data_IF_356091353781
#
_entry.id   IF_356091353781
#
_cell.length_a   1.000
_cell.length_b   1.000
_cell.length_c   1.000
_cell.angle_alpha   90.00
_cell.angle_beta   90.00
_cell.angle_gamma   90.00
#
_symmetry.space_group_name_H-M   'P 1'
#
loop_
_entity.id
_entity.type
_entity.pdbx_description
1 polymer ?
#
# COMPACT_ATOMS: atom_id res chain seq x y z
N UNK A 1 -5.21 5.48 -22.09
CA UNK A 1 -4.21 5.12 -21.22
C UNK A 1 -3.88 6.58 -20.95
N UNK A 2 -2.87 6.74 -20.17
CA UNK A 2 -2.12 7.79 -19.56
C UNK A 2 -0.34 7.62 -18.77
N UNK A 3 0.23 8.02 -19.01
CA UNK A 3 1.55 7.77 -18.32
C UNK A 3 1.89 9.06 -17.42
N UNK A 4 2.22 9.07 -16.28
CA UNK A 4 2.71 10.47 -15.59
C UNK A 4 4.20 9.81 -14.72
N UNK A 5 4.78 10.84 -14.47
CA UNK A 5 5.83 10.51 -13.14
C UNK A 5 5.65 10.72 -11.90
N UNK A 6 6.03 10.20 -11.27
CA UNK A 6 5.56 9.85 -9.71
C UNK A 6 6.74 10.48 -9.00
N UNK A 7 6.65 11.04 -7.83
CA UNK A 7 8.01 11.42 -6.82
C UNK A 7 7.01 11.27 -5.64
N UNK A 8 7.51 10.96 -4.97
CA UNK A 8 7.82 11.38 -2.95
C UNK A 8 6.67 12.73 -3.20
N UNK A 9 5.77 12.68 -1.85
CA UNK A 9 5.12 13.88 -1.72
C UNK A 9 6.20 14.96 -0.95
N UNK A 10 6.60 13.83 0.12
CA UNK A 10 7.91 14.95 0.49
C UNK A 10 9.29 13.74 1.02
N UNK A 11 10.51 14.22 1.35
CA UNK A 11 11.11 13.23 2.36
C UNK A 11 12.21 14.12 2.70
N UNK A 12 12.81 13.46 4.11
CA UNK A 12 14.20 14.11 4.70
C UNK A 12 15.45 13.92 3.39
N UNK A 13 16.07 14.84 2.94
CA UNK A 13 17.64 14.68 2.24
C UNK A 13 18.07 14.36 2.96
N UNK A 14 18.64 14.35 4.69
CA UNK A 14 19.59 14.69 5.40
C UNK A 14 19.54 13.15 5.88
N UNK A 15 18.22 12.49 6.02
CA UNK A 15 17.86 10.95 6.47
C UNK A 15 17.81 10.15 5.26
N UNK A 16 17.28 10.26 4.71
CA UNK A 16 16.76 9.69 3.16
C UNK A 16 17.71 10.05 2.02
N UNK A 17 17.78 9.24 1.20
CA UNK A 17 18.52 9.64 -0.61
C UNK A 17 17.18 8.83 -1.02
N UNK A 18 16.39 9.98 -2.23
CA UNK A 18 15.60 9.01 -3.44
C UNK A 18 16.83 7.80 -4.44
N UNK A 19 15.94 7.04 -4.75
CA UNK A 19 16.68 5.30 -5.61
C UNK A 19 17.09 6.00 -6.55
N UNK A 20 18.47 5.43 -7.18
CA UNK A 20 19.07 5.57 -8.28
C UNK A 20 17.84 6.00 -9.87
N UNK A 21 16.84 6.05 -9.48
CA UNK A 21 15.69 5.86 -11.12
C UNK A 21 14.39 6.80 -10.63
N UNK A 22 14.08 7.37 -11.44
CA UNK A 22 12.70 7.73 -10.99
C UNK A 22 11.51 7.22 -11.88
N UNK A 23 10.01 6.83 -10.93
CA UNK A 23 9.21 6.52 -11.50
C UNK A 23 8.36 6.92 -12.20
N UNK A 24 7.67 6.25 -13.05
CA UNK A 24 6.31 6.54 -14.47
C UNK A 24 5.70 6.31 -13.92
N UNK A 25 4.32 5.94 -13.89
CA UNK A 25 3.26 5.26 -13.43
C UNK A 25 2.34 5.22 -15.08
N UNK A 26 1.78 4.34 -15.28
CA UNK A 26 1.13 3.91 -16.72
C UNK A 26 0.03 3.42 -15.75
N UNK A 27 -1.20 4.00 -16.66
CA UNK A 27 -2.79 3.65 -16.17
C UNK A 27 -3.40 3.20 -17.53
N UNK A 28 -3.48 2.05 -17.67
CA UNK A 28 -4.75 1.30 -18.59
C UNK A 28 -5.62 0.70 -18.35
N UNK A 29 -6.71 0.95 -19.02
CA UNK A 29 -8.14 0.16 -18.77
C UNK A 29 -8.72 0.23 -17.23
N UNK A 30 -8.71 -0.94 -16.10
CA UNK A 30 -9.45 -0.46 -15.28
C UNK A 30 -7.65 -1.10 -14.01
N UNK A 31 -6.83 -1.41 -15.00
CA UNK A 31 -5.31 -1.23 -14.10
C UNK A 31 -4.50 -0.37 -14.21
N UNK A 32 -3.73 -0.32 -12.86
CA UNK A 32 -2.05 0.30 -13.55
C UNK A 32 -0.94 -0.28 -13.59
N UNK A 33 0.12 -0.02 -13.47
CA UNK A 33 1.34 -0.59 -13.04
C UNK A 33 2.80 0.65 -13.43
N UNK A 34 3.89 0.51 -13.08
CA UNK A 34 4.94 1.29 -13.15
C UNK A 34 6.06 0.83 -13.47
N UNK A 35 7.17 1.85 -14.49
CA UNK A 35 8.08 1.66 -15.25
C UNK A 35 9.20 2.42 -14.67
N UNK A 36 10.76 2.01 -14.56
CA UNK A 36 11.48 2.87 -14.22
C UNK A 36 12.18 4.04 -15.45
N UNK A 37 12.61 5.20 -15.09
CA UNK A 37 12.48 5.90 -15.38
C UNK A 37 14.18 6.27 -15.10
N UNK A 38 14.98 6.99 -16.29
CA UNK A 38 16.40 7.18 -15.95
C UNK A 38 16.40 8.68 -15.57
N UNK A 39 17.05 9.66 -15.39
CA UNK A 39 16.97 10.83 -14.65
C UNK A 39 16.70 12.06 -15.94
N UNK A 40 16.97 11.67 -17.22
CA UNK A 40 16.29 12.44 -18.03
C UNK A 40 14.56 12.16 -18.65
N UNK A 41 14.33 11.28 -17.41
CA UNK A 41 12.87 11.32 -17.47
C UNK A 41 12.37 9.87 -18.33
N UNK A 42 13.51 9.24 -19.39
CA UNK A 42 13.29 8.30 -20.29
C UNK A 42 12.92 6.64 -19.63
N UNK A 43 12.26 5.97 -20.15
CA UNK A 43 12.14 4.32 -19.57
C UNK A 43 13.83 4.10 -20.07
N UNK A 44 14.41 3.28 -18.72
CA UNK A 44 15.68 2.73 -18.71
C UNK A 44 15.69 1.32 -19.18
N UNK A 45 14.54 0.73 -18.93
CA UNK A 45 14.84 -1.07 -19.38
C UNK A 45 14.54 -0.97 -20.80
N UNK A 46 14.95 -2.00 -21.75
CA UNK A 46 14.86 -2.29 -22.64
C UNK A 46 15.16 -4.05 -22.94
N UNK A 47 14.14 -5.02 -22.91
CA UNK A 47 12.54 -4.23 -23.36
C UNK A 47 11.80 -3.69 -22.04
N UNK A 48 10.98 -3.22 -22.34
CA UNK A 48 9.86 -2.40 -21.31
C UNK A 48 9.46 -3.45 -20.17
N UNK A 49 10.22 -3.31 -18.98
CA UNK A 49 9.35 -4.09 -18.01
C UNK A 49 8.26 -3.22 -17.09
N UNK A 50 7.11 -3.62 -17.09
CA UNK A 50 5.76 -3.45 -16.22
C UNK A 50 6.12 -4.02 -14.74
N UNK A 51 5.58 -2.73 -13.89
CA UNK A 51 5.51 -3.29 -12.58
C UNK A 51 4.57 -3.39 -12.23
N UNK A 52 4.04 -4.22 -11.20
CA UNK A 52 2.86 -4.41 -11.27
C UNK A 52 2.03 -3.48 -9.56
N UNK A 53 1.28 -2.65 -9.43
CA UNK A 53 0.65 -2.06 -8.70
C UNK A 53 0.97 -3.15 -7.10
N UNK A 54 1.34 -3.22 -6.03
CA UNK A 54 1.27 -3.64 -5.33
C UNK A 54 -0.05 -4.42 -4.67
N UNK A 55 -0.99 -3.14 -4.59
CA UNK A 55 -2.30 -3.29 -4.42
C UNK A 55 -3.23 -4.13 -5.12
N UNK A 56 -2.59 -3.91 -6.83
CA UNK A 56 -3.42 -4.65 -7.59
C UNK A 56 -2.90 -6.15 -7.61
N UNK A 57 -1.82 -6.27 -7.61
CA UNK A 57 -1.30 -8.11 -7.26
C UNK A 57 -1.69 -8.44 -6.02
N UNK A 58 -1.62 -7.91 -5.04
CA UNK A 58 -2.85 -8.03 -3.51
C UNK A 58 -4.16 -8.92 -4.01
N UNK A 59 -5.18 -7.80 -4.35
CA UNK A 59 -6.33 -7.99 -4.62
C UNK A 59 -6.72 -8.77 -5.63
N UNK A 60 -6.33 -9.41 -6.63
CA UNK A 60 -6.20 -9.87 -7.67
C UNK A 60 -5.98 -11.42 -7.71
N UNK A 61 -4.40 -11.69 -6.33
CA UNK A 61 -4.12 -12.89 -6.21
C UNK A 61 -4.91 -14.02 -4.53
N UNK A 62 -4.96 -12.43 -3.82
CA UNK A 62 -5.30 -12.99 -2.40
C UNK A 62 -6.70 -13.16 -2.21
N UNK A 63 -7.16 -14.51 -1.48
CA UNK A 63 -8.81 -14.67 -1.41
C UNK A 63 -9.22 -13.86 -0.88
N UNK A 64 -10.93 -12.88 -1.08
CA UNK A 64 -10.97 -12.16 -0.17
C UNK A 64 -11.84 -12.65 0.92
N UNK A 65 -11.05 -11.54 1.98
CA UNK A 65 -11.41 -11.75 3.53
C UNK A 65 -13.07 -11.84 3.59
N UNK A 66 -13.25 -13.08 4.08
CA UNK A 66 -14.61 -13.61 4.92
C UNK A 66 -15.79 -12.62 4.98
N UNK A 67 -15.19 -11.48 5.79
CA UNK A 67 -16.42 -10.47 6.28
C UNK A 67 -16.41 -9.38 4.77
N UNK A 68 -15.50 -9.11 4.32
CA UNK A 68 -15.99 -8.62 3.12
C UNK A 68 -16.34 -9.41 2.29
N UNK A 69 -16.38 -10.41 1.79
CA UNK A 69 -17.26 -11.55 0.84
C UNK A 69 -18.69 -11.64 1.57
N UNK A 70 -19.46 -11.69 2.64
CA UNK A 70 -20.12 -11.21 3.26
C UNK A 70 -20.78 -10.04 3.16
N UNK A 71 -19.93 -8.63 3.29
CA UNK A 71 -20.54 -7.54 2.95
C UNK A 71 -20.88 -7.84 1.45
N UNK A 72 -20.26 -7.96 0.76
CA UNK A 72 -20.78 -8.05 -1.23
C UNK A 72 -21.71 -8.50 -1.01
N UNK A 73 -22.41 -9.72 -0.63
CA UNK A 73 -23.58 -11.03 -0.29
C UNK A 73 -24.55 -10.17 0.35
N UNK A 74 -24.19 -9.50 1.62
CA UNK A 74 -25.41 -8.22 1.51
C UNK A 74 -25.62 -7.03 1.06
N UNK A 75 -24.66 -5.91 0.04
CA UNK A 75 -25.28 -5.69 -0.61
C UNK A 75 -25.32 -5.82 -2.15
N UNK A 76 -25.16 -6.79 -2.29
CA UNK A 76 -25.02 -7.05 -4.04
C UNK A 76 -24.22 -6.07 -4.44
N UNK A 77 -23.37 -6.67 -6.00
CA UNK A 77 -22.00 -6.28 -6.00
C UNK A 77 -22.20 -4.46 -6.85
N UNK A 78 -23.61 -4.09 -7.22
CA UNK A 78 -23.88 -3.00 -7.57
C UNK A 78 -24.00 -1.68 -6.44
N UNK A 79 -24.00 -2.05 -5.43
CA UNK A 79 -24.41 -1.00 -4.13
C UNK A 79 -22.75 -1.15 -3.23
N UNK A 80 -22.27 -2.51 -3.24
CA UNK A 80 -21.35 -2.70 -2.84
C UNK A 80 -20.10 -1.96 -3.83
N UNK A 81 -19.90 -2.07 -4.84
CA UNK A 81 -19.06 -1.23 -6.03
C UNK A 81 -19.30 0.12 -5.32
N UNK A 82 -20.37 0.89 -5.38
CA UNK A 82 -20.66 2.16 -4.93
C UNK A 82 -19.92 2.59 -3.48
N UNK A 83 -20.25 1.56 -2.68
CA UNK A 83 -19.77 1.91 -1.70
C UNK A 83 -18.33 1.96 -1.11
N UNK A 84 -17.56 1.17 -2.05
CA UNK A 84 -16.16 1.01 -1.97
C UNK A 84 -15.56 1.97 -2.11
N UNK A 85 -16.35 2.67 -3.70
CA UNK A 85 -15.88 4.04 -4.49
C UNK A 85 -15.64 5.24 -3.33
N UNK A 86 -17.00 5.40 -2.36
CA UNK A 86 -17.04 6.19 -1.55
C UNK A 86 -15.88 5.68 -0.48
N UNK A 87 -15.78 4.67 -0.10
CA UNK A 87 -14.28 4.73 0.75
C UNK A 87 -13.49 4.85 0.54
N UNK A 88 -13.29 4.72 -0.96
CA UNK A 88 -11.64 5.27 -1.93
C UNK A 88 -11.36 6.49 -1.83
N UNK A 89 -12.64 7.20 -2.47
CA UNK A 89 -12.61 8.58 -2.42
C UNK A 89 -12.05 9.18 -1.17
N UNK A 90 -13.07 8.90 0.09
CA UNK A 90 -12.40 9.38 1.72
C UNK A 90 -11.49 8.75 1.87
N UNK A 91 -10.91 7.71 1.79
CA UNK A 91 -9.38 7.35 1.72
C UNK A 91 -8.28 8.06 1.13
N UNK A 92 -8.62 8.35 -0.06
CA UNK A 92 -7.48 9.71 -0.73
C UNK A 92 -7.63 10.48 -0.06
N UNK A 93 -8.64 11.31 0.46
CA UNK A 93 -8.94 12.59 1.28
C UNK A 93 -8.07 12.52 2.26
N UNK A 94 -8.63 11.61 3.16
CA UNK A 94 -7.75 11.70 4.62
C UNK A 94 -5.98 11.28 4.34
N UNK A 95 -6.06 10.57 3.62
CA UNK A 95 -3.94 10.25 3.14
C UNK A 95 -3.57 11.87 2.58
N UNK A 96 -4.35 12.63 1.87
CA UNK A 96 -3.61 14.22 1.59
C UNK A 96 -3.54 15.17 2.76
N UNK A 97 -4.74 14.72 3.45
CA UNK A 97 -4.27 15.68 4.66
C UNK A 97 -3.33 15.22 5.93
N UNK A 98 -3.48 13.90 6.05
CA UNK A 98 -2.33 13.44 7.08
C UNK A 98 -0.92 14.03 5.97
N UNK A 99 -0.85 13.69 5.14
CA UNK A 99 0.59 14.38 4.48
C UNK A 99 1.04 15.60 4.49
N UNK A 100 -0.34 16.54 4.35
CA UNK A 100 -0.29 17.98 4.30
C UNK A 100 0.20 18.08 5.73
N UNK A 101 -0.20 17.33 7.05
CA UNK A 101 -0.33 17.80 8.24
C UNK A 101 1.54 17.58 8.61
N UNK A 102 1.94 16.41 8.15
CA UNK A 102 2.75 15.85 8.65
C UNK A 102 3.94 16.61 7.75
N UNK A 103 3.94 17.68 6.42
CA UNK A 103 4.77 18.22 5.69
C UNK A 103 4.93 19.96 6.87
N UNK A 104 3.45 20.38 6.81
CA UNK A 104 3.80 21.35 7.54
C UNK A 104 3.69 21.56 9.03
N UNK A 105 3.41 20.26 10.06
CA UNK A 105 3.36 20.29 11.34
C UNK A 105 2.56 21.28 11.70
N UNK A 106 1.44 21.52 11.06
CA UNK A 106 0.45 22.38 11.66
C UNK A 106 -0.60 22.16 10.87
N UNK A 107 -1.78 22.24 11.26
CA UNK A 107 -3.17 21.75 10.51
C UNK A 107 -4.34 22.61 11.28
N UNK A 108 -5.04 23.48 9.82
CA UNK A 108 -6.16 24.18 10.81
C UNK A 108 -7.30 23.19 10.53
N UNK A 109 -8.22 23.27 11.51
CA UNK A 109 -9.33 22.09 11.75
C UNK A 109 -10.45 23.32 11.45
N UNK A 110 -10.79 24.50 11.12
CA UNK A 110 -11.49 25.52 10.76
C UNK A 110 -11.82 25.81 9.38
N UNK A 111 -10.44 25.23 8.42
CA UNK A 111 -10.35 25.03 6.80
C UNK A 111 -11.58 23.42 6.57
N UNK A 112 -11.52 22.52 7.36
CA UNK A 112 -12.00 21.31 6.88
C UNK A 112 -13.20 20.78 5.85
N UNK A 113 -13.98 22.41 6.50
CA UNK A 113 -15.42 22.16 5.27
C UNK A 113 -14.88 22.80 3.78
N UNK A 114 -14.49 23.50 3.62
CA UNK A 114 -13.37 24.36 2.72
C UNK A 114 -12.34 22.91 1.97
N UNK A 115 -11.79 22.55 2.47
CA UNK A 115 -11.30 21.36 2.27
C UNK A 115 -11.89 20.31 1.81
N UNK A 116 -13.07 19.55 2.48
CA UNK A 116 -13.94 18.75 1.85
C UNK A 116 -14.72 18.85 0.51
N UNK A 117 -15.06 20.16 0.48
CA UNK A 117 -15.61 21.10 -0.71
C UNK A 117 -14.87 20.80 -1.70
N UNK A 118 -14.11 21.47 -1.94
CA UNK A 118 -12.70 21.21 -2.87
C UNK A 118 -12.17 20.07 -3.67
N UNK A 119 -11.88 18.88 -2.38
CA UNK A 119 -11.91 17.75 -3.03
C UNK A 119 -13.19 16.78 -4.11
N UNK A 120 -13.85 17.14 -3.10
CA UNK A 120 -15.40 16.66 -3.78
C UNK A 120 -16.01 17.66 -5.31
N UNK A 121 -15.16 18.86 -5.56
CA UNK A 121 -15.36 19.70 -6.55
C UNK A 121 -14.04 19.31 -8.03
N UNK A 122 -12.39 19.13 -7.34
CA UNK A 122 -12.13 19.02 -7.86
C UNK A 122 -12.25 17.46 -8.44
N UNK A 123 -12.50 16.56 -8.26
CA UNK A 123 -13.12 15.30 -8.23
C UNK A 123 -14.27 14.70 -9.07
N UNK A 124 -15.25 15.63 -9.05
CA UNK A 124 -16.44 15.98 -9.59
C UNK A 124 -16.98 14.73 -8.98
N UNK A 125 -17.02 14.61 -7.75
CA UNK A 125 -17.62 13.57 -6.87
C UNK A 125 -18.42 13.88 -5.95
N UNK A 126 -19.73 13.72 -5.56
CA UNK A 126 -21.09 13.50 -4.93
C UNK A 126 -21.64 12.46 -4.63
N UNK A 127 -21.97 11.92 -3.31
CA UNK A 127 -22.33 10.98 -3.03
C UNK A 127 -23.43 11.39 -1.82
N UNK A 128 -24.55 11.01 -1.20
CA UNK A 128 -25.68 11.17 0.10
C UNK A 128 -24.40 11.16 1.08
N UNK A 129 -23.58 10.44 1.44
CA UNK A 129 -22.67 10.13 2.30
C UNK A 129 -21.50 10.64 2.76
N UNK A 130 -21.30 11.73 1.36
CA UNK A 130 -19.95 12.75 1.47
C UNK A 130 -20.22 14.33 2.73
N UNK A 131 -21.84 14.11 3.22
CA UNK A 131 -22.30 15.14 4.01
C UNK A 131 -21.96 14.76 5.27
N UNK A 132 -21.35 13.66 5.54
CA UNK A 132 -20.65 13.34 7.14
C UNK A 132 -18.71 13.25 7.07
N UNK A 133 -18.54 13.86 5.42
CA UNK A 133 -16.81 13.73 5.80
C UNK A 133 -16.12 14.82 6.45
N UNK A 134 -17.04 16.34 6.43
CA UNK A 134 -16.65 17.11 7.32
C UNK A 134 -16.43 16.48 9.06
N UNK A 135 -17.68 16.47 9.51
CA UNK A 135 -16.83 16.10 10.88
C UNK A 135 -16.35 14.26 10.74
N UNK A 136 -15.99 13.55 10.09
CA UNK A 136 -15.48 12.14 10.22
C UNK A 136 -14.23 12.56 10.00
N UNK A 137 -13.81 13.60 8.72
CA UNK A 137 -12.44 13.70 8.61
C UNK A 137 -11.16 15.28 9.68
N UNK A 138 -12.11 15.58 10.76
CA UNK A 138 -12.09 15.92 11.78
C UNK A 138 -11.61 14.89 12.91
N UNK A 139 -12.69 13.97 12.93
CA UNK A 139 -12.58 13.16 14.18
C UNK A 139 -11.17 12.27 13.33
N UNK A 140 -11.25 11.80 12.09
CA UNK A 140 -10.19 11.15 11.86
C UNK A 140 -8.71 11.57 12.26
N UNK A 141 -8.82 12.91 11.80
CA UNK A 141 -7.33 13.45 11.85
C UNK A 141 -6.84 13.56 13.52
N UNK A 142 -7.50 14.62 14.15
CA UNK A 142 -7.74 14.01 16.00
C UNK A 142 -6.88 12.71 15.99
N UNK A 143 -7.48 11.49 15.50
CA UNK A 143 -7.06 10.17 15.81
C UNK A 143 -5.25 9.92 15.57
N UNK A 144 -5.23 10.74 14.12
CA UNK A 144 -3.81 10.46 13.30
C UNK A 144 -2.94 11.25 13.96
N UNK A 145 -3.29 13.14 14.95
CA UNK A 145 -2.79 13.57 15.71
C UNK A 145 -1.85 12.81 16.42
N UNK A 146 -2.92 12.61 17.15
CA UNK A 146 -2.78 11.45 18.76
C UNK A 146 -1.77 11.12 18.72
N UNK A 147 -2.16 10.01 17.69
CA UNK A 147 -0.86 8.76 17.38
C UNK A 147 0.75 9.28 17.02
N UNK A 148 0.78 10.46 16.33
CA UNK A 148 1.85 11.00 16.04
C UNK A 148 2.42 11.94 16.99
N UNK A 149 1.99 12.50 18.62
CA UNK A 149 2.10 12.72 19.43
C UNK A 149 2.67 10.98 20.59
N UNK A 150 1.71 10.37 20.61
CA UNK A 150 1.93 9.42 21.79
C UNK A 150 3.70 8.55 21.00
N UNK A 151 3.82 8.19 19.76
CA UNK A 151 4.98 7.82 19.38
C UNK A 151 5.78 8.99 18.69
N UNK A 152 5.47 10.37 19.35
CA UNK A 152 6.63 11.70 19.26
C UNK A 152 7.09 10.96 17.46
N UNK A 153 6.64 10.98 16.71
CA UNK A 153 6.91 10.59 15.20
C UNK A 153 7.66 11.54 14.44
N UNK A 154 8.35 10.97 14.00
CA UNK A 154 9.86 12.11 13.08
C UNK A 154 9.39 11.47 10.95
N UNK A 155 8.95 12.12 10.79
CA UNK A 155 8.61 11.85 9.19
C UNK A 155 9.86 11.69 8.45
N UNK A 156 10.43 10.61 7.89
CA UNK A 156 11.52 10.41 7.39
C UNK A 156 11.47 10.55 5.44
N UNK A 157 9.78 10.18 5.03
CA UNK A 157 9.39 9.91 3.87
C UNK A 157 7.99 10.33 3.29
N UNK A 158 7.14 10.72 3.31
CA UNK A 158 5.68 10.42 2.40
C UNK A 158 5.42 9.97 1.12
N UNK A 159 4.47 9.02 0.82
CA UNK A 159 3.98 8.82 -0.53
C UNK A 159 5.15 8.27 -0.91
N UNK A 160 6.54 7.43 -0.47
CA UNK A 160 7.68 7.22 -1.13
C UNK A 160 7.63 6.17 -2.01
N UNK A 161 7.67 6.59 -2.99
CA UNK A 161 7.43 5.48 -4.39
C UNK A 161 9.07 4.49 -4.69
N UNK A 162 8.45 3.18 -4.46
CA UNK A 162 10.10 2.17 -4.37
C UNK A 162 9.16 1.22 -6.15
N UNK A 163 10.34 0.53 -6.46
CA UNK A 163 10.25 -0.39 -7.21
C UNK A 163 11.02 -1.89 -7.37
N UNK A 164 10.10 -2.74 -6.97
CA UNK A 164 11.34 -4.25 -6.59
C UNK A 164 11.34 -5.06 -8.01
N UNK A 165 12.87 -5.59 -8.05
CA UNK A 165 13.58 -6.32 -8.73
C UNK A 165 12.16 -8.12 -9.04
N UNK A 166 11.09 -8.06 -8.38
CA UNK A 166 9.89 -8.68 -7.91
C UNK A 166 9.17 -8.58 -9.37
N UNK A 167 9.57 -7.23 -9.76
CA UNK A 167 8.26 -7.10 -10.44
C UNK A 167 6.92 -6.24 -10.32
N UNK A 168 7.05 -5.66 -8.96
CA UNK A 168 6.09 -4.61 -8.34
C UNK A 168 6.65 -3.74 -7.78
N UNK A 169 5.73 -2.62 -7.58
CA UNK A 169 5.61 -1.37 -7.37
C UNK A 169 4.84 -0.64 -6.38
N UNK A 170 5.12 0.16 -5.26
CA UNK A 170 4.02 1.05 -4.74
C UNK A 170 4.50 2.24 -3.94
N UNK A 171 3.69 3.44 -3.51
CA UNK A 171 3.75 3.79 -2.73
C UNK A 171 4.00 3.86 -1.39
N UNK A 172 4.70 4.53 -0.34
CA UNK A 172 4.72 3.78 0.99
C UNK A 172 4.17 5.03 1.20
N UNK A 173 3.18 5.07 2.34
CA UNK A 173 2.04 6.14 2.80
C UNK A 173 3.30 6.98 3.85
N UNK A 174 3.95 6.37 4.49
CA UNK A 174 5.06 6.72 5.94
C UNK A 174 5.89 5.89 5.91
N UNK A 175 7.26 6.69 5.64
CA UNK A 175 8.43 6.41 6.57
C UNK A 175 8.72 6.97 8.06
N UNK A 176 9.17 7.00 8.88
CA UNK A 176 9.36 7.39 10.09
C UNK A 176 10.31 6.70 11.38
N UNK A 177 11.05 7.63 12.20
CA UNK A 177 11.24 7.00 13.34
C UNK A 177 10.39 7.79 14.35
N UNK A 178 9.92 6.96 15.23
CA UNK A 178 8.81 6.58 15.94
C UNK A 178 9.44 6.12 17.53
N UNK A 179 8.96 6.76 18.87
CA UNK A 179 9.34 6.37 19.47
C UNK A 179 8.27 5.13 20.78
N UNK A 180 8.83 4.08 20.80
CA UNK A 180 7.94 2.87 21.25
C UNK A 180 7.97 2.34 23.00
N UNK A 181 7.49 1.53 23.80
CA UNK A 181 7.85 1.58 25.23
C UNK A 181 7.80 0.02 25.29
N UNK A 182 9.07 -0.70 25.46
CA UNK A 182 9.67 -1.76 25.49
C UNK A 182 9.76 -2.26 26.88
N UNK A 183 9.88 -3.69 27.41
CA UNK A 183 10.14 -4.03 28.27
C UNK A 183 11.53 -3.85 28.61
N UNK A 184 11.87 -3.20 30.32
CA UNK A 184 13.23 -2.89 30.55
C UNK A 184 13.16 -2.89 31.63
N UNK A 185 14.59 -3.00 32.87
CA UNK A 185 14.75 -2.73 34.25
C UNK A 185 15.35 -1.61 34.62
N UNK A 186 14.68 -1.00 35.74
CA UNK A 186 14.94 -0.08 36.08
C UNK A 186 16.55 -0.28 37.63
N UNK A 187 17.37 0.19 37.46
CA UNK A 187 18.66 -0.63 38.07
C UNK A 187 18.73 0.85 39.17
N UNK A 188 17.93 2.14 38.87
CA UNK A 188 18.16 3.18 39.73
C UNK A 188 16.61 3.11 41.04
N UNK A 189 16.12 2.17 40.78
CA UNK A 189 14.65 1.76 41.89
C UNK A 189 14.44 0.52 41.96
N UNK A 190 15.20 -0.29 41.96
CA UNK A 190 15.41 -1.66 42.76
C UNK A 190 14.18 -1.70 43.27
N UNK A 191 13.22 -2.96 43.33
CA UNK A 191 12.31 -3.25 44.59
C UNK A 191 12.73 -2.99 45.88
N UNK A 192 12.32 -2.12 46.62
CA UNK A 192 12.22 -2.14 48.15
C UNK A 192 12.12 -2.97 48.82
N UNK A 193 11.04 -4.08 48.73
CA UNK A 193 10.51 -4.67 49.40
C UNK A 193 10.55 -6.05 49.17
N UNK A 194 10.25 -7.20 49.76
CA UNK A 194 9.29 -8.52 49.54
C UNK A 194 10.83 -9.60 48.41
N UNK A 195 10.54 -10.99 48.47
CA UNK A 195 11.67 -11.91 47.79
C UNK A 195 12.37 -11.26 46.91
N UNK A 196 12.28 -10.38 45.74
CA UNK A 196 13.42 -9.70 45.04
C UNK A 196 13.76 -8.50 45.74
N UNK A 197 13.36 -8.02 46.51
CA UNK A 197 14.09 -6.80 47.14
C UNK A 197 15.55 -6.82 46.60
N UNK A 198 16.16 -5.51 46.15
CA UNK A 198 17.42 -5.34 45.49
C UNK A 198 17.63 -5.55 44.01
N UNK A 199 16.55 -6.34 43.27
CA UNK A 199 16.85 -6.91 42.11
C UNK A 199 16.21 -5.52 41.14
N UNK A 200 16.90 -4.84 40.04
CA UNK A 200 16.41 -4.43 39.28
C UNK A 200 14.82 -4.22 38.74
N UNK A 201 13.84 -3.08 38.84
CA UNK A 201 12.05 -3.12 38.65
C UNK A 201 12.05 -3.52 37.17
N UNK A 202 10.89 -4.20 36.97
CA UNK A 202 10.69 -4.39 35.45
C UNK A 202 9.80 -2.87 35.24
N UNK A 203 9.95 -2.32 34.17
CA UNK A 203 9.00 -1.33 33.59
C UNK A 203 9.24 -0.95 32.28
N UNK A 204 8.75 0.10 31.64
CA UNK A 204 8.82 0.21 30.47
C UNK A 204 9.90 1.55 29.79
N UNK A 205 10.72 1.28 29.15
CA UNK A 205 11.41 2.02 28.67
C UNK A 205 11.13 2.51 27.15
N UNK A 206 11.66 4.14 26.93
CA UNK A 206 11.08 4.42 25.54
C UNK A 206 12.30 4.14 24.77
N UNK A 207 11.73 3.50 23.25
CA UNK A 207 12.86 3.02 22.83
C UNK A 207 12.69 3.71 21.05
N UNK A 208 13.43 4.63 20.30
CA UNK A 208 13.35 4.72 19.21
C UNK A 208 13.79 3.81 18.48
N UNK A 209 12.60 3.39 17.24
CA UNK A 209 12.69 2.62 15.81
C UNK A 209 12.31 3.54 14.64
N UNK A 210 12.59 2.75 13.86
CA UNK A 210 12.32 2.90 12.44
C UNK A 210 11.26 2.12 12.05
N UNK A 211 10.21 2.75 11.57
CA UNK A 211 8.79 2.42 10.56
C UNK A 211 8.36 2.48 9.24
N UNK A 212 7.66 1.82 8.95
CA UNK A 212 6.63 1.69 7.78
C UNK A 212 5.56 2.13 8.79
N UNK A 213 4.72 2.93 8.11
CA UNK A 213 3.32 3.22 8.35
C UNK A 213 2.61 3.01 7.18
N UNK A 214 1.16 1.96 7.03
CA UNK A 214 0.54 1.89 6.16
C UNK A 214 -0.88 2.87 6.76
N UNK A 215 -1.49 3.44 6.43
CA UNK A 215 -2.92 3.84 6.61
C UNK A 215 -4.11 3.70 5.51
N UNK A 216 -5.09 2.90 7.24
CA UNK A 216 -6.51 2.67 6.95
C UNK A 216 -7.55 3.59 7.13
N UNK A 217 -8.56 4.17 6.00
CA UNK A 217 -9.49 5.16 6.53
C UNK A 217 -10.65 3.86 7.40
N UNK A 218 -10.59 2.91 6.55
CA UNK A 218 -11.80 1.85 7.60
C UNK A 218 -11.52 1.74 9.24
N UNK A 219 -12.25 1.57 10.05
CA UNK A 219 -12.73 1.33 11.39
C UNK A 219 -12.23 0.06 12.25
N UNK A 220 -12.77 -0.93 10.82
CA UNK A 220 -13.18 -2.51 11.25
C UNK A 220 -11.94 -3.47 11.78
N UNK A 221 -10.44 -2.66 12.03
CA UNK A 221 -9.20 -3.66 12.44
C UNK A 221 -8.25 -3.64 11.13
N UNK A 222 -7.69 -4.61 11.02
CA UNK A 222 -6.96 -5.00 10.10
C UNK A 222 -6.88 -6.44 9.76
N UNK A 223 -6.65 -6.97 8.48
CA UNK A 223 -6.96 -8.29 8.10
C UNK A 223 -5.79 -8.31 7.51
N UNK A 224 -5.68 -10.06 6.92
CA UNK A 224 -4.01 -10.33 6.56
C UNK A 224 -3.98 -9.53 5.28
N UNK A 225 -4.59 -9.71 4.78
CA UNK A 225 -4.17 -8.71 3.20
C UNK A 225 -3.24 -7.24 4.12
N UNK A 226 -3.64 -6.85 4.69
CA UNK A 226 -3.16 -5.91 5.31
C UNK A 226 -1.84 -5.86 5.50
N UNK A 227 -1.37 -7.04 6.28
CA UNK A 227 -0.11 -7.54 6.81
C UNK A 227 0.69 -7.79 5.62
N UNK A 228 0.32 -8.70 4.35
CA UNK A 228 0.80 -9.18 3.21
C UNK A 228 1.40 -7.54 2.70
N UNK A 229 0.27 -6.28 2.79
CA UNK A 229 0.79 -5.41 1.67
C UNK A 229 1.80 -4.88 2.57
N UNK A 230 2.10 -4.68 3.93
CA UNK A 230 2.91 -4.24 4.81
C UNK A 230 4.46 -4.74 4.90
N UNK A 231 4.22 -6.28 4.75
CA UNK A 231 5.36 -7.38 4.54
C UNK A 231 6.00 -7.14 2.64
N UNK A 232 5.56 -6.84 1.93
CA UNK A 232 5.51 -6.37 0.66
C UNK A 232 6.15 -5.14 0.56
N UNK A 233 6.01 -3.82 1.48
CA UNK A 233 6.15 -2.48 1.05
C UNK A 233 7.58 -2.91 2.40
N UNK A 234 7.77 -3.60 3.71
CA UNK A 234 8.85 -3.40 4.32
C UNK A 234 10.05 -4.11 3.33
N UNK A 235 10.20 -5.37 2.93
CA UNK A 235 11.10 -5.97 1.75
C UNK A 235 10.98 -5.03 0.21
N UNK A 236 10.33 -4.29 0.02
CA UNK A 236 10.29 -3.44 -1.12
C UNK A 236 11.91 -2.15 -0.22
N UNK A 237 11.48 -1.61 0.69
CA UNK A 237 12.20 -0.62 1.32
C UNK A 237 13.56 -1.46 1.38
N UNK A 238 13.54 -2.72 2.03
CA UNK A 238 15.22 -3.28 2.44
C UNK A 238 16.26 -3.48 0.88
N UNK A 239 15.18 -3.66 0.12
CA UNK A 239 15.78 -4.05 -1.44
C UNK A 239 16.31 -2.61 -1.89
N UNK A 240 15.87 -1.55 -1.02
CA UNK A 240 16.69 -0.17 -1.89
C UNK A 240 17.27 0.31 -1.03
N UNK A 241 16.78 0.27 0.23
CA UNK A 241 17.93 0.54 1.25
C UNK A 241 18.72 -0.46 2.20
N UNK A 242 19.06 -1.44 1.73
CA UNK A 242 20.05 -2.30 2.63
C UNK A 242 20.44 -2.02 4.36
N UNK A 243 20.85 -0.53 3.68
CA UNK A 243 21.54 0.18 4.50
C UNK A 243 20.76 0.66 6.10
N UNK A 244 19.57 0.85 5.60
CA UNK A 244 18.43 1.82 6.36
C UNK A 244 17.47 0.43 6.61
N UNK A 245 17.43 -0.42 7.39
CA UNK A 245 16.93 -1.45 7.20
C UNK A 245 15.63 -0.99 8.74
N UNK A 246 14.28 -1.28 8.79
CA UNK A 246 13.14 -1.49 9.32
C UNK A 246 13.39 -1.83 10.70
N UNK A 247 12.74 -1.59 11.94
CA UNK A 247 12.79 -2.29 13.22
C UNK A 247 11.20 -2.71 12.97
N UNK A 248 10.03 -2.35 12.58
CA UNK A 248 8.80 -2.94 12.40
C UNK A 248 7.68 -1.86 11.26
N UNK A 249 6.95 -2.57 10.94
CA UNK A 249 5.76 -2.42 10.26
C UNK A 249 4.61 -2.48 10.67
N UNK A 250 3.72 -1.09 10.41
CA UNK A 250 2.53 -1.09 10.95
C UNK A 250 1.92 -0.34 9.96
N UNK A 251 0.35 -1.36 10.62
CA UNK A 251 -1.03 -0.62 10.10
C UNK A 251 -1.65 0.44 11.40
N UNK A 252 -2.01 1.81 10.59
CA UNK A 252 -2.62 2.75 11.77
C UNK A 252 -4.19 2.77 10.89
N UNK A 253 -5.01 2.94 11.80
CA UNK A 253 -6.45 3.35 11.18
C UNK A 253 -7.16 3.94 13.02
N UNK A 254 -7.94 5.06 12.00
CA UNK A 254 -8.79 5.86 13.04
C UNK A 254 -9.76 4.96 13.96
N UNK A 255 -10.10 5.34 15.22
CA UNK A 255 -11.28 4.39 15.63
C UNK A 255 -12.29 5.47 16.06
N UNK A 256 -13.76 4.88 16.13
CA UNK A 256 -14.58 5.70 16.76
C UNK A 256 -14.41 6.17 18.23
N UNK A 257 -14.25 7.41 18.59
CA UNK A 257 -13.79 7.50 19.79
C UNK A 257 -15.01 8.81 20.13
N UNK A 258 -15.33 8.58 21.66
CA UNK A 258 -16.60 9.53 22.28
C UNK A 258 -15.92 10.59 23.60
N UNK A 259 -14.62 9.32 23.68
CA UNK A 259 -14.21 10.85 24.83
C UNK A 259 -13.06 12.01 24.42
N UNK A 260 -12.54 12.71 25.79
CA UNK A 260 -11.74 13.77 25.39
C UNK A 260 -10.28 13.54 24.66
N UNK A 261 -9.88 11.93 24.75
CA UNK A 261 -8.68 11.41 24.28
C UNK A 261 -9.10 10.94 22.71
N UNK A 262 -8.89 11.34 21.20
CA UNK A 262 -8.73 10.77 20.33
C UNK A 262 -7.91 9.20 20.56
N UNK A 263 -8.65 8.45 19.95
CA UNK A 263 -7.88 6.93 19.98
C UNK A 263 -8.25 6.25 18.36
N UNK A 264 -6.78 5.16 18.12
CA UNK A 264 -6.59 4.48 16.50
C UNK A 264 -6.24 3.54 17.70
N UNK A 265 -6.47 2.81 16.06
CA UNK A 265 -6.13 1.22 15.56
C UNK A 265 -4.06 1.34 15.40
N UNK A 266 -3.45 0.68 16.10
CA UNK A 266 -2.07 0.18 15.61
C UNK A 266 -1.41 -1.03 15.25
N UNK A 267 -1.40 -2.20 14.53
CA UNK A 267 -0.73 -3.37 14.69
C UNK A 267 0.21 -3.51 14.13
N UNK A 268 1.24 -4.21 14.45
CA UNK A 268 2.55 -4.76 13.56
C UNK A 268 2.12 -5.92 12.68
N UNK A 269 2.70 -6.18 12.09
CA UNK A 269 2.83 -7.03 11.64
C UNK A 269 4.47 -7.64 11.16
N UNK A 270 5.08 -6.96 11.81
CA UNK A 270 6.31 -8.26 11.74
C UNK A 270 6.91 -8.94 12.18
N UNK A 271 7.29 -10.03 11.59
CA UNK A 271 7.26 -11.39 11.55
C UNK A 271 6.12 -12.28 11.52
N UNK A 272 4.51 -11.79 11.52
CA UNK A 272 3.43 -12.68 11.21
C UNK A 272 3.50 -13.18 9.91
N UNK A 273 3.90 -11.77 8.71
CA UNK A 273 4.09 -12.63 7.48
C UNK A 273 5.10 -13.27 6.84
N UNK A 274 5.18 -14.33 6.03
CA UNK A 274 6.30 -14.77 5.77
C UNK A 274 7.00 -14.29 4.31
N UNK A 275 8.22 -14.14 4.13
CA UNK A 275 8.36 -13.89 2.71
C UNK A 275 7.97 -14.77 1.79
N UNK A 276 7.83 -15.90 1.89
CA UNK A 276 7.10 -17.20 0.84
C UNK A 276 6.30 -16.48 0.96
N UNK A 277 5.17 -16.22 1.89
CA UNK A 277 4.01 -15.95 1.31
C UNK A 277 3.79 -14.49 0.02
N UNK A 278 4.67 -13.56 0.57
CA UNK A 278 4.61 -12.27 -0.52
C UNK A 278 5.50 -12.23 -1.75
N UNK A 279 6.18 -13.42 -1.82
CA UNK A 279 7.07 -14.41 -3.15
C UNK A 279 5.91 -15.24 -3.83
N UNK A 280 5.06 -15.85 -3.46
CA UNK A 280 3.50 -16.89 -3.63
C UNK A 280 2.88 -15.90 -4.35
N UNK A 281 2.57 -14.88 -3.82
CA UNK A 281 1.60 -13.76 -4.05
C UNK A 281 1.99 -12.56 -5.43
N UNK A 282 3.27 -12.24 -5.31
CA UNK A 282 3.44 -11.60 -6.01
C UNK A 282 4.21 -12.45 -7.45
N UNK A 283 4.55 -14.05 -7.24
CA UNK A 283 4.43 -14.39 -8.42
C UNK A 283 3.35 -15.16 -8.96
N UNK A 284 2.48 -15.39 -8.41
CA UNK A 284 0.99 -15.32 -9.09
C UNK A 284 0.36 -13.66 -9.82
N UNK A 285 1.29 -12.70 -9.20
CA UNK A 285 0.10 -11.81 -9.90
C UNK A 285 1.15 -11.58 -10.92
N UNK A 286 2.42 -12.07 -11.41
CA UNK A 286 2.86 -11.77 -12.65
C UNK A 286 2.68 -12.59 -13.69
N UNK A 287 1.88 -13.94 -13.14
CA UNK A 287 1.17 -13.83 -14.16
C UNK A 287 -0.03 -14.23 -14.66
N UNK A 288 -0.75 -13.86 -13.94
CA UNK A 288 -2.32 -13.51 -14.18
C UNK A 288 -2.59 -12.08 -14.49
N UNK A 289 -1.29 -11.19 -14.17
CA UNK A 289 -1.88 -10.02 -14.47
C UNK A 289 -0.97 -8.91 -15.54
N UNK A 290 0.63 -8.84 -14.96
CA UNK A 290 1.50 -8.34 -16.01
C UNK A 290 1.55 -9.41 -17.06
N UNK A 291 2.04 -10.30 -17.53
CA UNK A 291 1.73 -11.12 -18.71
C UNK A 291 0.59 -10.65 -19.81
N UNK A 292 -0.55 -10.56 -19.04
CA UNK A 292 -1.90 -10.16 -19.67
C UNK A 292 -2.03 -8.84 -20.54
N UNK A 293 -1.53 -7.82 -19.47
CA UNK A 293 -1.37 -6.43 -19.86
C UNK A 293 -0.23 -6.27 -20.54
N UNK A 294 0.68 -7.01 -20.83
CA UNK A 294 2.10 -6.80 -21.67
C UNK A 294 1.14 -7.39 -23.08
N UNK A 295 0.51 -8.08 -23.13
CA UNK A 295 -0.20 -8.80 -24.93
C UNK A 295 -1.71 -8.08 -24.98
N UNK A 296 -1.94 -6.81 -24.03
CA UNK A 296 -3.13 -6.33 -24.92
C UNK A 296 -2.98 -4.93 -25.48
N UNK A 297 -3.76 -5.24 -26.27
CA UNK A 297 -4.13 -3.87 -27.32
C UNK A 297 -4.97 -3.14 -26.22
N UNK A 298 -4.75 -1.53 -26.53
CA UNK A 298 -5.86 -0.41 -25.96
C UNK A 298 -5.83 0.58 -27.35
N UNK A 299 -7.62 1.04 -27.04
CA UNK A 299 -7.70 2.28 -27.56
C UNK A 299 -7.00 3.39 -27.00
N UNK A 300 -6.50 4.53 -28.06
CA UNK A 300 -6.19 5.22 -27.28
C UNK A 300 -7.13 6.47 -28.12
N UNK A 301 -7.32 7.71 -27.35
CA UNK A 301 -7.38 8.98 -28.15
C UNK A 301 -6.71 9.96 -27.38
N UNK A 302 -6.11 10.66 -28.83
CA UNK A 302 -5.31 11.98 -27.90
C UNK A 302 -4.78 12.27 -29.65
N UNK A 303 -4.15 13.47 -29.45
CA UNK A 303 -3.49 14.57 -30.57
C UNK A 303 -4.41 15.47 -31.34
N UNK A 304 -4.55 16.32 -32.20
CA UNK A 304 -5.18 17.20 -33.02
C UNK A 304 -5.89 16.74 -34.13
N UNK A 305 -7.10 17.44 -34.01
CA UNK A 305 -7.94 16.97 -35.54
C UNK A 305 -7.72 18.09 -35.76
N UNK A 306 -7.30 18.11 -37.25
CA UNK A 306 -8.02 19.09 -38.06
C UNK A 306 -8.82 19.08 -39.37
N UNK A 307 -9.69 19.78 -39.03
CA UNK A 307 -11.05 19.45 -40.45
C UNK A 307 -10.19 19.74 -41.79
N UNK A 308 -8.81 19.87 -41.92
CA UNK A 308 -8.21 19.74 -43.22
C UNK A 308 -8.13 18.75 -43.34
N UNK A 309 -8.10 17.49 -42.47
CA UNK A 309 -7.36 15.92 -41.99
C UNK A 309 -9.11 14.99 -42.61
N UNK A 310 -10.21 15.76 -42.80
CA UNK A 310 -11.50 15.34 -42.77
C UNK A 310 -11.51 13.85 -43.37
N UNK A 311 -10.61 13.88 -44.78
CA UNK A 311 -10.35 12.59 -45.63
C UNK A 311 -9.82 11.47 -44.41
N UNK A 312 -8.67 11.51 -43.86
CA UNK A 312 -7.94 10.82 -43.19
C UNK A 312 -9.14 10.26 -41.66
N UNK A 313 -9.96 10.88 -41.70
CA UNK A 313 -11.14 10.67 -40.78
C UNK A 313 -10.74 10.88 -39.06
N UNK A 314 -11.11 10.18 -37.93
CA UNK A 314 -9.95 10.15 -36.51
C UNK A 314 -9.16 9.25 -36.74
N UNK A 315 -8.59 8.51 -37.70
CA UNK A 315 -7.49 7.93 -37.86
C UNK A 315 -6.32 8.02 -37.13
N UNK A 316 -6.07 9.83 -37.34
CA UNK A 316 -5.15 10.63 -36.65
C UNK A 316 -5.14 10.68 -35.27
N UNK A 317 -6.27 10.39 -34.35
CA UNK A 317 -6.48 10.67 -33.30
C UNK A 317 -6.80 9.31 -32.37
N UNK A 318 -7.67 8.43 -33.07
CA UNK A 318 -7.61 7.11 -32.22
C UNK A 318 -6.55 5.81 -32.72
N UNK A 319 -5.50 5.40 -31.82
CA UNK A 319 -5.16 4.28 -31.91
C UNK A 319 -5.65 3.32 -31.47
N UNK A 320 -4.73 1.96 -32.23
CA UNK A 320 -4.43 0.54 -31.16
C UNK A 320 -3.56 0.29 -31.24
N UNK A 321 -2.94 0.55 -29.81
CA UNK A 321 -1.75 0.75 -29.33
C UNK A 321 -1.60 -0.33 -28.11
N UNK A 322 0.15 -1.31 -28.05
CA UNK A 322 0.05 -1.92 -26.65
C UNK A 322 0.54 -1.23 -25.81
N UNK A 323 0.86 -0.97 -24.14
CA UNK A 323 1.49 -0.48 -23.46
C UNK A 323 2.96 -0.09 -23.91
N UNK A 324 3.90 -1.17 -24.72
CA UNK A 324 5.17 -0.49 -25.19
C UNK A 324 5.37 0.37 -25.96
N UNK A 325 4.21 0.34 -27.25
CA UNK A 325 4.10 1.38 -28.41
C UNK A 325 3.81 2.74 -27.65
N UNK A 326 2.52 2.51 -26.89
CA UNK A 326 2.01 4.10 -26.23
C UNK A 326 3.11 4.79 -25.12
N UNK A 327 4.20 3.73 -24.65
CA UNK A 327 5.26 4.34 -23.86
C UNK A 327 6.60 4.90 -24.64
N UNK A 328 6.79 4.35 -25.53
CA UNK A 328 7.63 4.66 -26.74
C UNK A 328 7.35 6.26 -27.25
N UNK A 329 6.30 6.03 -27.55
CA UNK A 329 5.92 7.43 -28.53
C UNK A 329 6.11 8.46 -27.30
N UNK A 330 5.15 8.24 -26.09
CA UNK A 330 4.96 9.13 -25.18
C UNK A 330 6.38 9.86 -24.58
N UNK A 331 7.53 8.84 -24.67
CA UNK A 331 8.59 9.34 -24.17
C UNK A 331 10.11 9.58 -25.44
N UNK A 332 9.53 9.54 -26.87
CA UNK A 332 10.33 9.63 -27.89
C UNK A 332 11.54 8.64 -28.45
N UNK A 333 10.80 7.30 -27.46
CA UNK A 333 11.93 6.29 -27.83
C UNK A 333 11.46 5.11 -28.55
N UNK A 334 12.46 4.78 -29.65
CA UNK A 334 12.26 3.61 -30.51
C UNK A 334 11.18 2.87 -30.09
N UNK A 335 10.33 2.17 -30.62
CA UNK A 335 9.30 1.36 -30.69
C UNK A 335 10.14 -0.32 -30.14
N UNK A 336 10.77 -0.63 -31.25
CA UNK A 336 11.66 -2.11 -30.75
C UNK A 336 12.46 -2.12 -29.74
N UNK A 337 12.49 -0.99 -29.19
CA UNK A 337 13.49 -0.88 -27.74
C UNK A 337 12.48 -0.95 -26.42
N UNK A 338 10.96 -0.87 -26.82
CA UNK A 338 10.02 -0.73 -25.75
C UNK A 338 8.86 -2.01 -25.89
N UNK A 339 8.85 -2.81 -27.02
CA UNK A 339 8.46 -3.90 -26.85
C UNK A 339 8.37 -4.34 -25.41
N UNK A 340 7.46 -5.23 -24.77
CA UNK A 340 7.34 -5.19 -23.34
C UNK A 340 7.74 -6.64 -23.16
N UNK A 341 9.31 -7.17 -22.41
CA UNK A 341 9.18 -8.29 -21.73
C UNK A 341 8.37 -9.47 -21.88
N UNK A 342 8.16 -10.33 -23.25
CA UNK A 342 7.28 -11.29 -23.28
C UNK A 342 7.44 -12.39 -22.39
N UNK A 343 6.73 -11.78 -20.76
CA UNK A 343 6.79 -13.31 -20.00
C UNK A 343 5.97 -14.65 -20.29
N UNK A 344 6.34 -15.25 -20.44
CA UNK A 344 5.96 -16.55 -21.05
C UNK A 344 6.73 -17.51 -21.92
N UNK A 345 7.81 -18.60 -21.09
CA UNK A 345 7.97 -19.82 -22.14
C UNK A 345 8.74 -20.62 -20.87
N UNK A 346 7.91 -21.53 -20.28
CA UNK A 346 8.44 -22.64 -19.15
C UNK A 346 9.61 -22.26 -18.23
N UNK A 347 9.43 -21.11 -17.60
CA UNK A 347 9.91 -20.67 -16.29
C UNK A 347 9.17 -21.06 -15.32
N UNK A 348 8.38 -21.61 -15.19
CA UNK A 348 7.32 -22.38 -14.14
C UNK A 348 8.30 -23.74 -13.16
N UNK A 349 8.71 -24.21 -14.41
CA UNK A 349 9.41 -25.82 -13.44
C UNK A 349 10.49 -24.55 -12.52
N UNK A 350 11.21 -23.88 -13.02
CA UNK A 350 12.19 -23.10 -11.78
C UNK A 350 11.33 -22.88 -10.91
N UNK A 351 9.97 -21.93 -10.99
CA UNK A 351 9.58 -21.43 -9.79
C UNK A 351 9.69 -22.42 -8.99
N UNK A 352 8.58 -23.28 -9.41
CA UNK A 352 7.68 -24.47 -8.70
C UNK A 352 8.50 -24.97 -8.27
N UNK A 353 10.02 -25.89 -8.52
CA UNK A 353 11.33 -26.49 -7.55
C UNK A 353 11.41 -25.44 -6.87
N UNK A 354 11.91 -24.41 -6.97
CA UNK A 354 12.42 -23.22 -6.08
C UNK A 354 11.15 -23.11 -4.55
N UNK A 355 9.97 -23.05 -4.93
CA UNK A 355 9.37 -23.18 -3.27
C UNK A 355 8.75 -24.34 -3.32
N UNK A 356 8.69 -25.56 -4.00
CA UNK A 356 8.77 -26.96 -3.52
C UNK A 356 10.16 -26.83 -2.59
N UNK A 357 11.29 -26.61 -2.53
CA UNK A 357 12.47 -26.59 -2.10
C UNK A 357 12.63 -25.67 -0.67
N UNK A 358 11.93 -24.78 -1.09
CA UNK A 358 11.47 -23.72 0.34
C UNK A 358 10.59 -24.61 1.36
N UNK A 359 10.05 -24.80 0.61
CA UNK A 359 8.73 -25.69 1.21
C UNK A 359 9.32 -26.74 2.04
N UNK A 360 9.85 -27.43 1.44
CA UNK A 360 10.65 -28.18 2.92
C UNK A 360 11.45 -28.36 3.80
N UNK A 361 11.60 -26.96 3.43
CA UNK A 361 12.69 -26.40 4.59
C UNK A 361 12.14 -25.52 6.07
N UNK A 362 10.43 -25.69 6.09
CA UNK A 362 10.01 -24.85 6.91
C UNK A 362 9.54 -26.06 8.05
N UNK A 363 10.27 -25.86 9.11
CA UNK A 363 9.71 -26.75 10.29
C UNK A 363 8.22 -26.96 10.57
N UNK A 364 7.75 -28.07 11.13
CA UNK A 364 6.10 -28.27 10.66
C UNK A 364 6.37 -27.82 12.02
N UNK A 365 4.94 -27.11 12.31
CA UNK A 365 4.50 -26.11 13.21
C UNK A 365 4.65 -27.27 14.45
N UNK A 366 4.99 -27.22 15.69
CA UNK A 366 4.56 -28.02 17.03
C UNK A 366 2.96 -28.61 16.61
N UNK A 367 2.74 -29.80 16.88
CA UNK A 367 1.55 -30.32 16.59
C UNK A 367 1.09 -30.11 18.52
N UNK A 368 0.33 -29.43 18.14
CA UNK A 368 -0.48 -28.82 19.62
C UNK A 368 -1.63 -30.32 19.70
N UNK A 369 -1.01 -31.42 20.12
CA UNK A 369 -2.25 -32.38 20.33
C UNK A 369 -2.56 -32.16 22.18
N UNK A 370 -3.67 -31.60 21.55
CA UNK A 370 -4.44 -31.75 22.52
C UNK A 370 -6.29 -31.63 21.55
N UNK A 371 -6.24 -32.86 21.72
CA UNK A 371 -7.57 -33.32 21.25
C UNK A 371 -8.49 -32.84 22.48
N UNK A 372 -9.41 -32.15 23.03
CA UNK A 372 -10.38 -31.96 24.02
C UNK A 372 -11.86 -32.81 23.21
N UNK A 373 -12.13 -33.73 24.02
CA UNK A 373 -12.76 -34.31 23.57
C UNK A 373 -14.02 -33.85 24.39
N UNK A 374 -14.91 -32.85 24.00
CA UNK A 374 -16.19 -31.86 24.65
C UNK A 374 -16.86 -32.96 24.08
N UNK A 375 -18.13 -32.89 25.01
CA UNK A 375 -19.22 -33.58 24.17
C UNK A 375 -20.09 -32.78 24.15
N UNK A 376 -20.50 -32.99 22.15
CA UNK A 376 -21.67 -32.18 21.65
C UNK A 376 -22.24 -32.12 22.75
N UNK A 377 -22.86 -31.02 23.01
CA UNK A 377 -23.88 -30.45 23.31
C UNK A 377 -25.46 -30.45 21.92
N UNK A 378 -26.54 -31.07 22.34
CA UNK A 378 -27.47 -31.27 21.53
C UNK A 378 -27.65 -29.66 20.66
N UNK A 379 -28.44 -29.95 19.55
CA UNK A 379 -28.98 -28.62 18.75
C UNK A 379 -30.46 -27.64 19.59
N UNK A 380 -29.89 -26.37 19.87
CA UNK A 380 -31.04 -25.76 20.37
C UNK A 380 -32.46 -24.86 19.45
N UNK A 381 -33.72 -25.29 19.89
CA UNK A 381 -34.71 -25.71 19.02
C UNK A 381 -35.04 -24.13 18.24
N UNK A 382 -35.67 -24.06 17.15
CA UNK A 382 -35.61 -22.77 16.56
C UNK A 382 -36.30 -21.57 16.68
#
# INVERSE_FOLDING_TARGET
>A
MNVEIILPDWFNETALRLPAYKVGRVNFGAGRSYIRLNQDCKPCESPLRLYTSLTTAINQCSPMEQPLLEWYCKHGTKEAGRLLEIAQQYGTLLHLEIGKFLINQHYDFEEIEMVVENYLAENTFYQPETKEWVEKLRSDLCSFIQFYLDYQVVPLGIEYVLLSQRGYGTLIDLVCNMTIQVDGLDYENPYKTGSRKGEPRECKVAKEIRAIINFKSGRHGFYRSNGLQLEAERQLWEENFPDLPLDAAYNWSPKEWRGETPTYNLKDWTGEITTAEVEAVMTLADIRYASKAESKVYTTIGGTFSIADREQGLSSVIRREGIGEFVGRKFGVAEETMEPIQRGGDKTKNYVEKAYKAAQNIEPLPKKSTVINEPVSDPLPF
#
